data_IF_153845201707
#
_entry.id   IF_153845201707
#
_cell.length_a   1.000
_cell.length_b   1.000
_cell.length_c   1.000
_cell.angle_alpha   90.00
_cell.angle_beta   90.00
_cell.angle_gamma   90.00
#
_symmetry.space_group_name_H-M   'P 1'
#
loop_
_entity.id
_entity.type
_entity.pdbx_description
1 polymer ?
#
# COMPACT_ATOMS: atom_id res chain seq x y z
N UNK A 1 -25.93 11.51 -13.42
CA UNK A 1 -27.41 12.60 -13.63
C UNK A 1 -27.15 13.18 -14.81
N UNK A 2 -27.75 14.09 -15.77
CA UNK A 2 -26.63 15.30 -16.73
C UNK A 2 -26.55 16.31 -15.98
N UNK A 3 -25.38 16.70 -15.95
CA UNK A 3 -24.89 17.69 -15.61
C UNK A 3 -25.09 19.12 -16.56
N UNK A 4 -25.57 20.81 -16.10
CA UNK A 4 -25.43 21.89 -17.15
C UNK A 4 -24.91 22.88 -16.17
N UNK A 5 -24.22 23.39 -17.16
CA UNK A 5 -23.06 24.16 -16.31
C UNK A 5 -23.06 25.75 -17.52
N UNK A 6 -23.50 26.64 -16.99
CA UNK A 6 -23.68 28.19 -17.59
C UNK A 6 -22.48 28.67 -17.02
N UNK A 7 -22.28 29.56 -18.17
CA UNK A 7 -21.32 30.76 -17.61
C UNK A 7 -21.67 31.91 -18.29
N UNK A 8 -21.97 32.99 -17.33
CA UNK A 8 -22.10 34.24 -17.73
C UNK A 8 -23.49 34.00 -18.65
N UNK A 9 -24.60 33.09 -17.92
CA UNK A 9 -25.96 33.07 -18.72
C UNK A 9 -25.89 31.74 -19.57
N UNK A 10 -24.96 31.64 -20.03
CA UNK A 10 -24.91 30.86 -21.48
C UNK A 10 -24.76 28.75 -21.36
N UNK A 11 -25.01 28.37 -21.66
CA UNK A 11 -25.24 26.83 -21.57
C UNK A 11 -23.44 26.51 -22.12
N UNK A 12 -22.99 26.06 -21.31
CA UNK A 12 -21.94 25.28 -21.49
C UNK A 12 -21.65 24.17 -22.11
N UNK A 13 -21.59 23.53 -23.58
CA UNK A 13 -21.40 22.40 -24.30
C UNK A 13 -20.58 21.43 -23.81
N UNK A 14 -21.29 20.25 -23.17
CA UNK A 14 -20.08 18.76 -22.57
C UNK A 14 -19.62 18.14 -23.95
N UNK A 15 -18.68 18.16 -23.71
CA UNK A 15 -17.46 17.34 -24.42
C UNK A 15 -18.00 15.63 -24.60
N UNK A 16 -18.33 14.99 -25.43
CA UNK A 16 -18.26 13.60 -25.40
C UNK A 16 -17.63 13.20 -25.98
N UNK A 17 -16.76 12.17 -25.46
CA UNK A 17 -15.47 10.94 -26.09
C UNK A 17 -16.15 10.28 -26.78
N UNK A 18 -15.77 9.48 -27.46
CA UNK A 18 -15.88 8.37 -28.34
C UNK A 18 -14.69 7.47 -28.52
N UNK A 19 -13.59 7.96 -27.80
CA UNK A 19 -12.25 7.26 -27.92
C UNK A 19 -12.00 7.35 -26.27
N UNK A 20 -11.38 6.18 -25.97
CA UNK A 20 -10.33 6.19 -24.84
C UNK A 20 -9.27 7.13 -24.81
N UNK A 21 -8.37 7.26 -25.99
CA UNK A 21 -7.10 7.47 -25.98
C UNK A 21 -7.55 9.14 -26.15
N UNK A 22 -8.24 9.76 -26.21
CA UNK A 22 -8.33 11.33 -26.71
C UNK A 22 -9.06 11.51 -25.42
N UNK A 23 -10.00 10.97 -24.21
CA UNK A 23 -10.37 10.67 -22.82
C UNK A 23 -8.78 11.02 -21.95
N UNK A 24 -8.29 10.04 -21.95
CA UNK A 24 -6.38 9.76 -21.62
C UNK A 24 -6.06 11.00 -21.78
N UNK A 25 -5.72 11.45 -23.59
CA UNK A 25 -5.40 12.56 -23.60
C UNK A 25 -5.33 14.16 -22.81
N UNK A 26 -6.67 14.22 -23.05
CA UNK A 26 -7.47 15.49 -21.76
C UNK A 26 -7.01 15.30 -20.48
N UNK A 27 -6.63 14.14 -19.55
CA UNK A 27 -6.61 13.98 -18.40
C UNK A 27 -4.91 14.01 -17.98
N UNK A 28 -4.54 13.55 -19.32
CA UNK A 28 -2.86 14.08 -19.15
C UNK A 28 -2.86 15.54 -19.06
N UNK A 29 -3.28 16.01 -20.30
CA UNK A 29 -2.94 17.11 -20.37
C UNK A 29 -3.56 18.50 -19.27
N UNK A 30 -4.21 17.69 -18.61
CA UNK A 30 -5.09 18.83 -17.65
C UNK A 30 -4.34 18.35 -16.02
N UNK A 31 -3.67 17.14 -15.85
CA UNK A 31 -3.63 16.73 -14.37
C UNK A 31 -3.32 17.16 -13.16
N UNK A 32 -2.37 18.56 -13.53
CA UNK A 32 -2.14 20.02 -12.64
C UNK A 32 -3.70 20.13 -12.01
N UNK A 33 -4.79 20.61 -12.55
CA UNK A 33 -5.62 21.42 -12.35
C UNK A 33 -6.99 20.03 -12.04
N UNK A 34 -6.68 18.70 -12.33
CA UNK A 34 -7.50 17.94 -11.71
C UNK A 34 -6.78 17.64 -10.36
N UNK A 35 -5.42 17.03 -10.25
CA UNK A 35 -5.23 16.33 -9.12
C UNK A 35 -4.39 17.40 -8.42
N UNK A 36 -4.30 18.85 -8.38
CA UNK A 36 -3.44 19.65 -7.81
C UNK A 36 -1.90 19.65 -8.34
N UNK A 37 -1.21 20.82 -7.73
CA UNK A 37 -0.33 21.50 -7.96
C UNK A 37 1.34 20.37 -7.19
N UNK A 38 0.80 19.86 -6.46
CA UNK A 38 1.48 18.68 -5.69
C UNK A 38 1.42 17.53 -5.36
N UNK A 39 0.85 17.02 -6.92
CA UNK A 39 0.38 15.95 -7.45
C UNK A 39 1.51 15.72 -8.69
N UNK A 40 1.86 14.36 -9.24
CA UNK A 40 2.56 14.27 -10.01
C UNK A 40 2.12 13.12 -11.06
N UNK A 41 1.60 13.51 -11.98
CA UNK A 41 0.93 12.30 -12.80
C UNK A 41 1.91 12.00 -14.06
N UNK A 42 2.08 10.26 -14.16
CA UNK A 42 3.26 10.05 -15.33
C UNK A 42 2.57 8.79 -16.21
N UNK A 43 2.35 9.40 -17.50
CA UNK A 43 1.73 8.70 -18.61
C UNK A 43 2.71 7.31 -18.62
N UNK A 44 1.80 6.57 -18.59
CA UNK A 44 2.91 4.84 -18.77
C UNK A 44 2.17 4.12 -20.23
N UNK A 45 1.64 4.48 -20.97
CA UNK A 45 1.31 4.13 -21.96
C UNK A 45 2.51 4.76 -23.26
N UNK A 46 2.29 6.16 -23.01
CA UNK A 46 3.10 6.76 -23.86
C UNK A 46 5.06 7.34 -23.16
N UNK A 47 4.85 6.83 -22.32
CA UNK A 47 6.50 7.35 -21.29
C UNK A 47 7.42 5.76 -21.01
N UNK A 48 6.70 4.90 -20.82
CA UNK A 48 6.82 3.72 -20.25
C UNK A 48 7.47 2.38 -21.44
N UNK A 49 7.95 2.54 -22.50
CA UNK A 49 7.81 1.05 -23.03
C UNK A 49 8.01 -0.09 -22.46
N UNK A 50 7.04 -1.01 -22.74
CA UNK A 50 7.32 -2.61 -22.23
C UNK A 50 7.03 -2.82 -21.00
N UNK A 51 6.12 -2.12 -20.11
CA UNK A 51 5.68 -2.43 -18.80
C UNK A 51 4.20 -2.73 -18.46
N UNK A 52 4.03 -4.07 -18.86
CA UNK A 52 2.80 -4.88 -17.98
C UNK A 52 2.99 -5.39 -16.82
N UNK A 53 2.02 -4.61 -16.00
CA UNK A 53 1.93 -5.11 -14.79
C UNK A 53 1.16 -6.08 -14.63
N UNK A 54 1.61 -7.12 -14.04
CA UNK A 54 0.38 -8.13 -14.34
C UNK A 54 -0.22 -8.88 -15.53
N UNK A 55 0.43 -8.41 -16.53
CA UNK A 55 -0.44 -8.65 -18.16
C UNK A 55 -1.36 -7.48 -18.38
N UNK A 56 -1.10 -6.18 -17.54
CA UNK A 56 -1.96 -5.21 -18.15
C UNK A 56 -0.81 -4.05 -17.90
N UNK A 57 -1.44 -3.06 -19.02
CA UNK A 57 -0.12 -1.50 -18.32
C UNK A 57 -1.63 -0.48 -18.34
N UNK A 58 -0.93 -0.20 -16.51
CA UNK A 58 -1.94 1.15 -16.61
C UNK A 58 -2.26 2.71 -17.01
N UNK A 59 -2.97 3.35 -17.87
CA UNK A 59 -3.42 4.62 -18.76
C UNK A 59 -1.87 5.20 -17.67
N UNK A 60 -1.79 5.16 -16.22
CA UNK A 60 -0.93 6.03 -15.56
C UNK A 60 -0.72 5.99 -14.16
N UNK A 61 0.32 6.28 -13.63
CA UNK A 61 0.41 6.66 -11.86
C UNK A 61 0.09 8.11 -11.47
N UNK A 62 -0.32 8.07 -10.74
CA UNK A 62 -0.15 9.59 -9.90
C UNK A 62 0.54 9.59 -8.51
N UNK A 63 1.35 10.14 -7.93
CA UNK A 63 2.10 10.58 -7.01
C UNK A 63 1.18 11.84 -6.82
N UNK A 64 0.37 11.83 -5.12
CA UNK A 64 -0.40 12.54 -4.65
C UNK A 64 1.10 13.21 -3.33
N UNK A 65 1.60 14.54 -3.56
CA UNK A 65 2.43 14.66 -2.35
C UNK A 65 2.12 15.75 -1.53
N UNK A 66 0.64 16.19 -1.53
CA UNK A 66 0.12 17.43 -0.80
C UNK A 66 0.51 17.38 0.92
N UNK A 67 0.72 15.66 1.88
CA UNK A 67 0.67 15.67 2.64
C UNK A 67 2.80 14.98 2.93
N UNK A 68 3.69 15.07 2.93
CA UNK A 68 5.08 15.06 2.78
C UNK A 68 5.49 13.59 3.92
N UNK A 69 4.49 13.20 4.87
CA UNK A 69 4.92 12.92 5.96
C UNK A 69 4.18 11.67 5.01
N UNK A 70 3.01 11.43 4.82
CA UNK A 70 2.16 10.21 4.06
C UNK A 70 2.26 10.37 2.52
N UNK A 71 2.67 10.63 1.67
CA UNK A 71 2.93 11.03 0.65
C UNK A 71 1.81 9.61 -0.02
N UNK A 72 0.66 9.46 -1.39
CA UNK A 72 -0.03 8.40 -1.76
C UNK A 72 0.22 8.26 -3.27
N UNK A 73 0.28 6.86 -3.47
CA UNK A 73 0.32 6.30 -4.69
C UNK A 73 -0.85 6.34 -5.27
N UNK A 74 -0.70 6.10 -6.59
CA UNK A 74 -2.54 5.34 -7.32
C UNK A 74 -1.45 4.51 -8.72
N UNK A 75 -2.21 3.82 -9.01
CA UNK A 75 -2.78 3.14 -10.37
C UNK A 75 -3.82 4.03 -11.20
N UNK A 76 -3.52 4.38 -11.91
CA UNK A 76 -4.83 4.83 -12.56
C UNK A 76 -5.25 4.54 -13.88
N UNK A 77 -6.60 4.12 -14.01
CA UNK A 77 -7.05 3.41 -15.39
C UNK A 77 -8.09 4.58 -15.61
N UNK A 78 -7.79 5.02 -16.77
CA UNK A 78 -8.98 6.02 -17.38
C UNK A 78 -9.83 5.74 -18.71
N UNK A 79 -11.02 5.55 -17.75
CA UNK A 79 -12.25 4.59 -18.76
C UNK A 79 -13.41 5.38 -18.84
N UNK A 80 -14.25 5.19 -20.63
CA UNK A 80 -15.71 5.79 -20.97
C UNK A 80 -16.34 5.11 -19.89
N UNK A 81 -17.43 5.84 -19.71
CA UNK A 81 -18.70 4.48 -18.85
C UNK A 81 -19.54 4.22 -19.91
N UNK A 82 -19.56 4.09 -21.59
CA UNK A 82 -20.40 3.05 -22.13
C UNK A 82 -19.48 1.97 -22.07
N UNK A 83 -17.59 1.84 -21.61
CA UNK A 83 -17.19 0.46 -21.65
C UNK A 83 -18.38 -0.55 -20.86
N UNK A 84 -17.68 -1.78 -21.15
CA UNK A 84 -18.59 -2.76 -20.45
C UNK A 84 -17.63 -2.95 -19.08
N UNK A 85 -18.58 -2.81 -17.74
CA UNK A 85 -17.71 -3.08 -16.88
C UNK A 85 -16.98 -4.66 -16.39
N UNK A 86 -17.59 -5.70 -16.76
CA UNK A 86 -17.23 -6.92 -16.87
C UNK A 86 -16.05 -7.73 -17.57
N UNK A 87 -16.55 -6.90 -18.84
CA UNK A 87 -15.31 -8.01 -20.08
C UNK A 87 -14.28 -7.08 -20.17
N UNK A 88 -14.08 -5.39 -19.81
CA UNK A 88 -13.31 -4.63 -19.72
C UNK A 88 -12.48 -3.65 -18.59
N UNK A 89 -13.70 -3.37 -17.49
CA UNK A 89 -13.02 -2.29 -16.59
C UNK A 89 -12.76 -3.35 -15.39
N UNK A 90 -13.47 -4.27 -14.95
CA UNK A 90 -13.15 -5.09 -13.99
C UNK A 90 -12.11 -6.13 -14.19
N UNK A 91 -11.67 -6.52 -15.35
CA UNK A 91 -10.01 -7.98 -15.03
C UNK A 91 -8.72 -6.66 -14.92
N UNK A 92 -8.79 -5.57 -15.51
CA UNK A 92 -7.69 -4.51 -15.69
C UNK A 92 -7.50 -4.23 -14.05
N UNK A 93 -8.55 -3.65 -13.38
CA UNK A 93 -8.67 -3.83 -11.84
C UNK A 93 -8.09 -4.75 -11.12
N UNK A 94 -8.61 -6.06 -11.59
CA UNK A 94 -8.40 -7.18 -10.81
C UNK A 94 -6.90 -7.39 -11.13
N UNK A 95 -6.51 -7.63 -12.17
CA UNK A 95 -4.89 -7.79 -12.57
C UNK A 95 -3.77 -6.45 -11.32
N UNK A 96 -4.47 -4.79 -10.93
CA UNK A 96 -3.86 -4.24 -10.43
C UNK A 96 -3.89 -4.82 -8.82
N UNK A 97 -4.90 -5.78 -8.49
CA UNK A 97 -4.37 -6.31 -7.16
C UNK A 97 -3.49 -7.59 -7.56
N UNK A 98 -3.52 -7.87 -8.25
CA UNK A 98 -2.55 -9.36 -8.44
C UNK A 98 -0.15 -8.60 -8.19
N UNK A 99 -1.05 -7.02 -8.99
CA UNK A 99 0.20 -6.58 -9.09
C UNK A 99 1.10 -6.05 -7.69
N UNK A 100 -0.10 -5.56 -6.83
CA UNK A 100 -0.22 -5.00 -5.87
C UNK A 100 0.63 -6.20 -4.57
N UNK A 101 0.33 -7.21 -4.54
CA UNK A 101 0.97 -8.63 -4.23
C UNK A 101 1.93 -9.03 -4.64
N UNK A 102 2.36 -8.10 -5.59
CA UNK A 102 3.63 -9.09 -6.64
C UNK A 102 4.89 -7.82 -5.96
N UNK A 103 5.63 -8.26 -5.11
CA UNK A 103 6.85 -7.28 -4.71
C UNK A 103 7.88 -7.35 -5.74
N UNK A 104 8.30 -7.83 -6.63
CA UNK A 104 9.06 -7.94 -7.89
C UNK A 104 8.77 -7.39 -8.92
N UNK A 105 6.96 -7.21 -9.32
CA UNK A 105 6.42 -6.23 -10.19
C UNK A 105 6.20 -4.96 -9.61
N UNK A 106 6.53 -4.73 -8.33
CA UNK A 106 6.18 -3.13 -7.59
C UNK A 106 7.67 -2.96 -7.63
N UNK A 107 9.02 -3.87 -7.13
CA UNK A 107 10.36 -3.06 -7.95
C UNK A 107 10.55 -2.75 -8.76
N UNK A 108 10.27 -3.53 -9.96
CA UNK A 108 10.52 -3.41 -11.36
C UNK A 108 9.12 -1.49 -12.16
N UNK A 109 8.67 -1.67 -11.44
CA UNK A 109 7.82 -0.35 -11.33
C UNK A 109 8.43 0.92 -10.61
N UNK A 110 8.65 0.92 -10.00
CA UNK A 110 9.60 1.45 -9.32
C UNK A 110 10.39 2.15 -9.88
N UNK A 111 11.72 1.04 -10.26
CA UNK A 111 12.46 1.59 -11.34
C UNK A 111 12.67 2.39 -12.65
N UNK A 112 11.16 1.58 -13.15
CA UNK A 112 10.80 2.33 -14.17
C UNK A 112 10.39 4.02 -14.25
N UNK A 113 9.91 3.69 -12.91
CA UNK A 113 9.28 5.70 -12.94
C UNK A 113 10.46 6.46 -12.18
N UNK A 114 11.40 5.59 -11.19
CA UNK A 114 13.00 6.61 -11.41
C UNK A 114 13.68 7.07 -12.43
N UNK A 115 13.78 5.24 -13.08
CA UNK A 115 14.23 5.72 -15.04
C UNK A 115 13.57 6.90 -15.39
N UNK A 116 12.57 7.03 -15.34
CA UNK A 116 11.53 8.17 -16.14
C UNK A 116 12.05 9.39 -15.49
N UNK A 117 11.54 9.36 -14.19
CA UNK A 117 11.63 10.88 -13.74
C UNK A 117 13.56 11.28 -13.87
N UNK A 118 14.42 10.35 -14.30
CA UNK A 118 15.92 10.79 -14.24
C UNK A 118 16.03 11.14 -15.83
N UNK A 119 15.35 11.01 -16.38
CA UNK A 119 15.07 11.27 -18.13
C UNK A 119 14.66 12.81 -18.37
N UNK A 120 13.80 12.88 -17.60
CA UNK A 120 12.84 14.26 -17.70
C UNK A 120 13.13 15.41 -16.87
N UNK A 121 14.03 16.06 -16.95
CA UNK A 121 14.23 17.32 -16.44
C UNK A 121 13.53 17.98 -15.73
N UNK A 122 11.91 18.51 -16.27
CA UNK A 122 11.03 18.58 -15.66
C UNK A 122 10.40 17.79 -14.51
N UNK A 123 9.88 17.08 -14.49
CA UNK A 123 9.75 15.91 -13.66
C UNK A 123 10.29 15.67 -12.53
N UNK A 124 11.97 15.37 -12.93
CA UNK A 124 12.93 15.66 -11.84
C UNK A 124 12.79 16.79 -11.11
N UNK A 125 12.99 18.23 -11.65
CA UNK A 125 13.12 19.26 -11.09
C UNK A 125 11.85 19.46 -10.02
N UNK A 126 10.42 19.19 -10.76
CA UNK A 126 9.17 19.16 -10.10
C UNK A 126 9.50 18.26 -8.68
N UNK A 127 9.28 17.28 -8.31
CA UNK A 127 9.83 16.30 -7.38
C UNK A 127 10.75 16.47 -6.13
N UNK A 128 11.95 17.36 -7.29
CA UNK A 128 13.07 17.52 -6.31
C UNK A 128 12.80 19.19 -5.44
N UNK A 129 12.31 20.13 -6.09
CA UNK A 129 11.76 21.02 -5.43
C UNK A 129 10.43 20.95 -4.38
N UNK A 130 9.44 19.20 -4.36
CA UNK A 130 8.89 18.93 -3.24
C UNK A 130 9.38 18.37 -2.15
N UNK A 131 9.97 17.03 -2.64
CA UNK A 131 10.26 16.44 -1.66
C UNK A 131 11.67 17.08 -0.69
N UNK A 132 12.61 17.79 -1.59
CA UNK A 132 13.72 18.44 -0.90
C UNK A 132 14.76 17.87 -0.96
N UNK A 133 15.83 17.35 0.03
CA UNK A 133 16.90 16.27 0.34
C UNK A 133 16.68 14.95 0.52
N UNK A 134 15.50 14.47 0.35
CA UNK A 134 15.13 13.02 0.25
C UNK A 134 15.64 12.82 -1.12
N UNK A 135 15.73 11.53 -1.41
CA UNK A 135 16.70 10.32 -2.22
C UNK A 135 15.20 10.14 -2.98
N UNK A 136 15.17 10.46 -3.94
CA UNK A 136 14.06 10.11 -5.31
C UNK A 136 13.96 8.44 -5.30
N UNK A 137 14.34 7.88 -5.41
CA UNK A 137 14.21 6.38 -5.60
C UNK A 137 13.70 6.10 -4.75
N UNK A 138 14.72 6.15 -3.24
CA UNK A 138 14.08 5.79 -1.89
C UNK A 138 12.60 6.17 -1.65
N UNK A 139 12.55 7.56 -1.85
CA UNK A 139 10.95 8.30 -1.44
C UNK A 139 10.29 7.62 -2.38
N UNK A 140 9.78 7.26 -3.89
CA UNK A 140 9.19 6.43 -4.71
C UNK A 140 8.83 5.06 -4.15
N UNK A 141 9.60 4.33 -3.86
CA UNK A 141 9.83 3.12 -3.81
C UNK A 141 8.81 3.29 -2.08
N UNK A 142 9.48 4.20 -0.77
CA UNK A 142 8.40 3.85 0.03
C UNK A 142 7.35 4.54 0.34
N UNK A 143 6.80 5.37 -0.95
CA UNK A 143 5.51 5.82 -1.10
C UNK A 143 4.59 4.41 -1.81
N UNK A 144 5.55 3.90 -2.85
CA UNK A 144 4.53 2.88 -3.47
C UNK A 144 4.44 1.67 -2.43
N UNK A 145 5.30 1.29 -1.87
CA UNK A 145 5.17 0.24 -0.49
C UNK A 145 4.25 0.88 0.48
N UNK A 146 4.06 1.88 1.10
CA UNK A 146 3.08 2.03 2.16
C UNK A 146 1.80 2.66 1.77
N UNK A 147 1.38 3.09 0.08
CA UNK A 147 0.02 3.54 -0.65
C UNK A 147 -0.14 2.53 -1.60
N UNK A 148 -1.43 1.73 -1.56
CA UNK A 148 -1.40 0.77 -2.74
C UNK A 148 -2.75 1.54 -3.23
N UNK A 149 -3.05 2.24 -3.88
CA UNK A 149 -4.61 2.55 -4.62
C UNK A 149 -4.58 2.45 -5.65
N UNK A 150 -5.62 2.42 -6.43
CA UNK A 150 -6.14 2.29 -7.95
C UNK A 150 -7.33 3.33 -7.88
N UNK A 151 -6.96 4.35 -8.57
CA UNK A 151 -7.78 5.35 -8.79
C UNK A 151 -8.25 5.27 -10.60
N UNK A 152 -9.61 5.07 -10.54
CA UNK A 152 -10.68 5.17 -12.21
C UNK A 152 -11.34 6.18 -12.11
N UNK A 153 -10.52 7.15 -13.59
CA UNK A 153 -11.16 7.53 -13.98
C UNK A 153 -12.33 7.98 -15.09
N UNK A 154 -13.24 8.17 -15.16
CA UNK A 154 -14.65 8.05 -15.62
C UNK A 154 -15.19 9.21 -16.32
N UNK A 155 -15.60 9.68 -17.38
CA UNK A 155 -16.43 10.47 -18.48
C UNK A 155 -17.78 10.37 -17.63
N UNK A 156 -18.25 9.44 -16.83
CA UNK A 156 -19.38 9.33 -16.20
C UNK A 156 -19.81 8.21 -15.04
N UNK A 157 -20.90 8.44 -14.70
CA UNK A 157 -21.37 7.51 -13.38
C UNK A 157 -20.92 6.05 -13.98
N UNK A 158 -20.37 5.06 -13.23
CA UNK A 158 -20.57 3.56 -13.43
C UNK A 158 -21.11 3.05 -11.98
N UNK A 159 -22.42 2.53 -12.09
CA UNK A 159 -22.71 2.18 -10.57
C UNK A 159 -22.27 0.38 -10.38
N UNK A 160 -21.51 -0.24 -11.12
CA UNK A 160 -21.19 -1.55 -10.93
C UNK A 160 -20.32 -1.19 -10.35
N UNK A 161 -19.04 -0.21 -10.65
CA UNK A 161 -18.29 -0.49 -10.28
C UNK A 161 -18.40 0.21 -8.41
N UNK A 162 -19.18 1.08 -7.91
CA UNK A 162 -20.06 1.34 -6.98
C UNK A 162 -20.63 0.09 -5.95
N UNK A 163 -21.15 -0.87 -6.86
CA UNK A 163 -22.14 -2.06 -6.03
C UNK A 163 -20.61 -2.75 -5.83
N UNK A 164 -19.90 -2.93 -6.65
CA UNK A 164 -18.52 -4.02 -6.35
C UNK A 164 -17.69 -3.69 -5.56
N UNK A 165 -17.41 -2.40 -5.06
CA UNK A 165 -17.06 -1.49 -3.88
C UNK A 165 -17.91 -1.70 -2.70
N UNK A 166 -19.16 -1.75 -2.77
CA UNK A 166 -19.76 -2.11 -1.64
C UNK A 166 -19.92 -3.59 -1.04
N UNK A 167 -19.69 -4.31 -2.35
CA UNK A 167 -19.74 -6.16 -2.12
C UNK A 167 -18.31 -6.32 -1.72
N UNK A 168 -17.79 -5.77 -1.67
CA UNK A 168 -16.19 -6.30 -1.47
C UNK A 168 -15.41 -5.10 -0.45
N UNK A 169 -15.70 -4.44 0.57
CA UNK A 169 -15.27 -3.50 1.16
C UNK A 169 -14.05 -3.52 1.80
N UNK A 170 -13.67 -4.75 1.94
CA UNK A 170 -12.03 -4.73 2.57
C UNK A 170 -10.92 -5.22 1.28
N UNK A 171 -11.12 -4.88 -0.16
CA UNK A 171 -10.68 -4.82 -0.62
C UNK A 171 -10.64 -3.67 -1.93
N UNK A 172 -11.67 -4.00 -2.73
CA UNK A 172 -12.25 -2.65 -3.52
C UNK A 172 -12.39 -1.45 -2.42
N UNK A 173 -13.36 -1.66 -1.63
CA UNK A 173 -13.86 -0.43 -0.78
C UNK A 173 -12.65 0.23 -0.42
N UNK A 174 -11.39 -0.32 0.02
CA UNK A 174 -10.44 0.45 0.69
C UNK A 174 -9.33 0.86 0.14
N UNK A 175 -9.13 0.01 -1.79
CA UNK A 175 -8.21 0.56 -2.54
C UNK A 175 -8.50 1.29 -3.80
N UNK A 176 -9.63 0.59 -3.75
CA UNK A 176 -10.27 1.25 -5.43
C UNK A 176 -11.38 2.82 -4.92
N UNK A 177 -10.97 3.76 -5.81
CA UNK A 177 -11.50 4.98 -6.01
C UNK A 177 -11.85 5.27 -7.39
N UNK A 178 -13.20 6.07 -7.28
CA UNK A 178 -14.03 6.27 -8.85
C UNK A 178 -13.91 7.64 -8.66
N UNK A 179 -13.25 8.43 -9.48
CA UNK A 179 -13.69 10.09 -10.03
C UNK A 179 -13.94 10.06 -11.12
N UNK A 180 -15.50 10.75 -11.28
CA UNK A 180 -15.79 10.85 -11.90
C UNK A 180 -15.39 12.83 -12.92
N UNK A 181 -14.93 11.98 -14.13
CA UNK A 181 -14.63 13.85 -14.70
C UNK A 181 -15.24 14.22 -15.95
N UNK A 182 -15.40 15.24 -16.12
CA UNK A 182 -17.09 15.81 -17.29
C UNK A 182 -15.74 16.88 -18.02
N UNK A 183 -15.94 16.82 -18.99
CA UNK A 183 -15.40 18.32 -19.65
C UNK A 183 -16.32 19.35 -20.44
N UNK A 184 -16.47 20.25 -20.58
CA UNK A 184 -17.18 21.84 -21.03
C UNK A 184 -16.24 22.28 -21.39
N UNK A 185 -17.09 22.84 -22.41
CA UNK A 185 -16.76 23.78 -22.99
C UNK A 185 -17.33 24.86 -23.75
N UNK A 186 -16.58 26.34 -23.36
CA UNK A 186 -17.37 27.74 -23.22
C UNK A 186 -16.24 28.72 -24.17
N UNK A 187 -16.57 28.81 -25.73
CA UNK A 187 -16.12 29.11 -26.37
C UNK A 187 -14.75 28.64 -26.69
N UNK A 188 -13.61 29.42 -26.63
CA UNK A 188 -11.70 28.75 -25.96
C UNK A 188 -11.40 27.86 -24.73
N UNK A 189 -12.68 28.15 -23.96
CA UNK A 189 -12.33 27.63 -22.60
C UNK A 189 -12.71 26.21 -22.13
N UNK A 190 -11.75 25.30 -21.69
CA UNK A 190 -12.36 24.34 -20.87
C UNK A 190 -12.56 24.23 -19.45
N UNK A 191 -13.62 24.08 -19.23
CA UNK A 191 -14.19 23.72 -18.26
C UNK A 191 -13.84 22.36 -17.30
N UNK A 192 -13.47 21.89 -16.51
CA UNK A 192 -13.59 20.74 -15.75
C UNK A 192 -14.18 20.50 -14.45
N UNK A 193 -15.10 19.83 -14.14
CA UNK A 193 -15.55 19.20 -12.95
C UNK A 193 -15.11 17.63 -12.75
N UNK A 194 -14.84 17.49 -11.38
CA UNK A 194 -14.16 15.93 -10.73
C UNK A 194 -15.71 16.10 -9.68
N UNK A 195 -16.23 15.00 -10.08
CA UNK A 195 -16.85 14.36 -8.67
C UNK A 195 -16.37 13.01 -8.02
N UNK A 196 -16.36 12.61 -6.70
CA UNK A 196 -15.61 13.73 -5.70
C UNK A 196 -14.64 14.84 -6.32
N UNK A 197 -14.16 15.60 -5.74
CA UNK A 197 -12.87 16.45 -6.18
C UNK A 197 -11.88 15.54 -5.53
N UNK A 198 -10.44 15.59 -6.04
CA UNK A 198 -9.05 14.52 -6.13
C UNK A 198 -8.82 14.99 -4.13
N UNK A 199 -9.49 15.91 -3.93
CA UNK A 199 -8.89 16.52 -2.40
C UNK A 199 -9.61 15.57 -1.31
N UNK A 200 -11.00 15.29 -1.55
CA UNK A 200 -12.09 14.61 -0.98
C UNK A 200 -12.11 12.93 -1.39
N UNK A 201 -11.19 12.37 -2.01
CA UNK A 201 -10.92 10.65 -1.99
C UNK A 201 -10.51 10.46 -0.92
N UNK A 202 -11.57 9.90 0.06
CA UNK A 202 -10.46 9.40 1.69
C UNK A 202 -9.93 7.97 0.87
N UNK A 203 -8.64 7.66 1.60
CA UNK A 203 -8.63 6.36 1.24
C UNK A 203 -8.61 5.52 2.83
N UNK A 204 -9.41 4.81 2.95
CA UNK A 204 -9.25 3.23 4.12
C UNK A 204 -9.25 4.34 5.51
N UNK A 205 -9.14 5.38 5.94
CA UNK A 205 -9.40 5.45 7.23
C UNK A 205 -11.12 5.48 7.23
N UNK A 206 -11.57 4.54 7.43
CA UNK A 206 -13.37 4.22 7.74
C UNK A 206 -13.72 4.94 8.74
N UNK A 207 -13.60 6.58 9.32
CA UNK A 207 -14.03 7.06 10.26
C UNK A 207 -15.23 8.47 9.78
N UNK A 208 -15.99 8.34 8.90
CA UNK A 208 -17.07 9.13 9.10
C UNK A 208 -18.57 8.06 8.75
N UNK A 209 -19.20 8.32 9.89
CA UNK A 209 -20.49 7.70 10.23
C UNK A 209 -21.07 8.01 9.26
N UNK A 210 -21.57 7.10 8.23
CA UNK A 210 -23.24 6.95 7.57
C UNK A 210 -23.61 5.65 8.05
N UNK A 211 -24.75 5.78 8.93
CA UNK A 211 -24.77 4.77 9.73
C UNK A 211 -25.32 3.46 8.70
N UNK A 212 -24.36 2.97 8.01
CA UNK A 212 -24.80 1.36 8.02
C UNK A 212 -24.12 0.41 9.37
N UNK A 213 -24.56 -0.36 9.48
CA UNK A 213 -24.91 -1.11 10.33
C UNK A 213 -23.21 -1.36 10.55
N UNK A 214 -22.31 -1.65 11.47
CA UNK A 214 -21.32 -1.75 11.88
C UNK A 214 -20.28 -2.53 11.20
N UNK A 215 -19.50 -2.30 10.13
CA UNK A 215 -18.87 -3.95 9.85
C UNK A 215 -17.85 -4.00 10.95
N UNK A 216 -17.90 -5.49 10.88
CA UNK A 216 -17.65 -5.89 11.99
C UNK A 216 -15.99 -5.57 12.27
N UNK A 217 -15.32 -5.12 12.89
CA UNK A 217 -14.05 -4.41 13.23
C UNK A 217 -13.64 -5.07 13.88
N UNK A 218 -13.37 -6.21 13.50
CA UNK A 218 -12.11 -7.58 14.09
C UNK A 218 -11.42 -6.78 14.74
N UNK A 219 -11.06 -6.05 15.85
CA UNK A 219 -9.97 -5.59 16.67
C UNK A 219 -9.04 -7.06 16.06
N UNK A 220 -8.22 -7.16 15.49
CA UNK A 220 -7.47 -8.45 15.76
C UNK A 220 -6.95 -8.17 17.64
N UNK A 221 -7.07 -9.71 17.88
CA UNK A 221 -6.36 -9.64 20.08
C UNK A 221 -5.86 -10.72 19.37
N UNK A 222 -4.83 -10.13 20.65
CA UNK A 222 -4.35 -11.64 21.07
C UNK A 222 -4.98 -12.73 21.33
N UNK A 223 -6.18 -12.55 21.62
CA UNK A 223 -7.00 -13.98 21.78
C UNK A 223 -7.12 -14.32 20.40
N UNK A 224 -7.51 -14.07 18.97
CA UNK A 224 -7.55 -14.01 17.55
C UNK A 224 -6.54 -15.23 17.10
N UNK A 225 -5.42 -14.81 17.40
CA UNK A 225 -3.71 -15.29 17.27
C UNK A 225 -3.58 -16.89 17.83
N UNK A 226 -4.33 -16.86 18.94
CA UNK A 226 -3.82 -18.12 20.21
C UNK A 226 -5.48 -19.12 20.09
N UNK A 227 -6.43 -18.50 19.28
CA UNK A 227 -7.98 -19.11 19.38
C UNK A 227 -7.59 -20.42 18.71
N UNK A 228 -7.83 -21.75 18.49
CA UNK A 228 -7.53 -23.11 18.35
C UNK A 228 -6.01 -23.54 18.28
N UNK A 229 -5.20 -22.84 18.84
CA UNK A 229 -3.94 -23.03 19.11
C UNK A 229 -4.07 -23.98 20.66
N UNK A 230 -3.11 -25.12 20.40
CA UNK A 230 -3.00 -25.75 22.06
C UNK A 230 -2.23 -25.42 22.58
N UNK A 231 -2.61 -25.50 24.25
CA UNK A 231 -2.43 -25.02 25.72
C UNK A 231 -0.75 -25.08 25.60
N UNK A 232 0.36 -25.74 24.99
CA UNK A 232 1.55 -25.61 25.05
C UNK A 232 2.00 -24.17 23.97
N UNK A 233 1.06 -23.88 22.86
CA UNK A 233 1.58 -22.87 22.20
C UNK A 233 1.31 -21.37 23.12
N UNK A 234 -0.29 -21.27 23.59
CA UNK A 234 -0.36 -20.20 24.78
C UNK A 234 0.49 -20.69 25.53
N UNK A 235 1.09 -21.59 26.37
CA UNK A 235 1.77 -20.87 27.32
C UNK A 235 3.43 -20.55 27.08
N UNK A 236 3.83 -20.89 25.88
CA UNK A 236 5.40 -20.33 24.90
C UNK A 236 4.80 -18.93 24.07
N UNK A 237 3.72 -18.45 23.93
CA UNK A 237 3.26 -17.16 23.74
C UNK A 237 3.28 -16.25 25.32
N UNK A 238 2.89 -16.57 26.44
CA UNK A 238 2.46 -16.20 27.56
C UNK A 238 3.98 -15.82 27.96
N UNK A 239 5.11 -17.03 28.03
CA UNK A 239 6.18 -16.81 28.52
C UNK A 239 7.41 -15.79 27.36
N UNK A 240 6.92 -15.59 26.21
CA UNK A 240 7.89 -14.89 25.44
C UNK A 240 6.97 -13.35 25.95
N UNK A 241 6.02 -13.05 25.43
CA UNK A 241 5.22 -12.04 26.06
C UNK A 241 6.07 -11.45 27.26
N UNK A 242 6.03 -12.42 28.57
CA UNK A 242 6.63 -11.94 29.56
C UNK A 242 8.03 -11.60 29.75
N UNK A 243 8.86 -11.97 28.85
CA UNK A 243 10.20 -12.40 28.70
C UNK A 243 10.70 -10.97 27.76
N UNK A 244 9.81 -10.64 26.65
CA UNK A 244 10.09 -9.21 26.15
C UNK A 244 9.46 -8.11 27.16
N UNK A 245 8.49 -7.94 28.24
CA UNK A 245 8.02 -7.06 29.36
C UNK A 245 8.82 -7.16 30.31
N UNK A 246 9.71 -7.83 30.26
CA UNK A 246 10.62 -8.08 31.31
C UNK A 246 12.11 -7.24 30.88
N UNK A 247 12.19 -7.39 29.73
CA UNK A 247 13.77 -6.69 29.02
C UNK A 247 13.31 -5.09 28.88
N UNK A 248 11.63 -4.60 28.60
CA UNK A 248 11.59 -3.96 28.54
C UNK A 248 10.12 -3.29 28.69
N UNK A 249 9.90 -3.15 29.66
CA UNK A 249 8.18 -2.51 29.82
C UNK A 249 7.27 -1.73 28.97
N UNK A 250 7.89 -0.93 28.11
CA UNK A 250 7.02 -0.15 27.05
C UNK A 250 7.32 -0.89 25.65
N UNK A 251 7.55 -2.40 25.82
CA UNK A 251 7.24 -2.77 24.52
C UNK A 251 5.60 -3.61 24.49
N UNK A 252 5.16 -2.71 23.01
CA UNK A 252 3.78 -2.59 22.52
C UNK A 252 3.57 -4.13 21.44
N UNK A 253 2.53 -4.44 22.14
CA UNK A 253 2.05 -5.52 20.87
C UNK A 253 0.85 -5.36 20.27
N UNK A 254 0.91 -5.21 18.79
CA UNK A 254 -0.22 -4.95 18.26
C UNK A 254 -0.42 -6.14 16.97
N UNK A 255 -1.24 -7.16 17.13
CA UNK A 255 -2.33 -7.63 16.46
C UNK A 255 -2.83 -6.98 15.33
N UNK A 256 -2.20 -7.75 13.89
CA UNK A 256 -2.42 -7.51 13.01
C UNK A 256 -3.72 -8.51 12.34
N UNK A 257 -4.33 -9.03 10.91
CA UNK A 257 -4.87 -10.07 10.48
C UNK A 257 -3.76 -11.22 10.44
N UNK A 258 -2.58 -11.28 10.68
CA UNK A 258 -1.65 -12.50 9.49
C UNK A 258 -0.40 -12.35 11.38
N UNK A 259 0.05 -11.76 11.95
CA UNK A 259 0.71 -12.03 13.19
C UNK A 259 0.40 -11.08 14.26
N UNK A 260 1.09 -11.36 15.20
CA UNK A 260 1.19 -9.57 16.29
C UNK A 260 2.57 -9.10 16.55
N UNK A 261 2.69 -7.91 16.02
CA UNK A 261 3.59 -7.05 15.62
C UNK A 261 4.73 -6.69 16.90
N UNK A 262 5.57 -6.71 17.08
CA UNK A 262 6.40 -6.27 18.36
C UNK A 262 7.62 -5.15 18.68
N UNK A 263 6.87 -3.75 19.38
CA UNK A 263 7.46 -2.97 19.22
C UNK A 263 7.80 -1.76 20.11
N UNK A 264 8.95 -1.06 19.95
CA UNK A 264 9.44 -0.04 20.67
C UNK A 264 9.43 1.01 20.49
N UNK A 265 9.86 1.87 19.82
CA UNK A 265 9.87 2.76 18.94
C UNK A 265 9.44 2.39 17.60
N UNK A 266 9.95 1.37 16.95
CA UNK A 266 9.59 0.61 15.94
C UNK A 266 9.53 -0.66 16.09
N UNK A 267 8.85 -1.31 15.10
CA UNK A 267 8.62 -2.79 15.11
C UNK A 267 10.32 -3.45 15.15
N UNK A 268 10.07 -4.76 15.87
CA UNK A 268 11.70 -4.64 15.38
C UNK A 268 11.47 -6.76 15.84
N UNK A 269 10.28 -6.97 16.14
CA UNK A 269 9.92 -8.69 16.32
C UNK A 269 8.59 -8.78 15.31
N UNK A 270 7.92 -9.71 14.95
CA UNK A 270 6.60 -10.23 15.08
C UNK A 270 6.76 -11.76 15.23
N UNK A 271 5.46 -12.23 15.90
CA UNK A 271 4.84 -13.71 16.27
C UNK A 271 4.22 -13.97 15.26
N UNK A 272 4.04 -15.72 15.00
CA UNK A 272 2.78 -16.08 14.36
C UNK A 272 2.83 -17.20 14.95
N UNK A 273 1.26 -16.97 15.46
CA UNK A 273 0.57 -18.91 16.52
C UNK A 273 0.09 -19.27 15.23
N UNK A 274 0.52 -20.64 15.28
CA UNK A 274 0.07 -21.97 14.63
C UNK A 274 -0.83 -23.16 15.64
N UNK A 275 -1.42 -23.76 15.25
CA UNK A 275 -2.04 -24.94 16.23
C UNK A 275 -1.37 -25.18 17.10
N UNK A 276 0.09 -26.22 16.68
CA UNK A 276 1.10 -26.72 17.00
C UNK A 276 2.61 -26.37 17.58
N UNK A 277 2.06 -25.04 16.98
CA UNK A 277 3.85 -24.79 17.14
C UNK A 277 3.87 -22.49 16.96
N UNK A 278 4.75 -22.20 18.08
CA UNK A 278 4.60 -20.47 17.53
C UNK A 278 6.12 -20.56 16.62
N UNK A 279 6.02 -19.34 15.96
CA UNK A 279 7.35 -18.46 15.45
C UNK A 279 7.42 -17.20 15.80
N UNK A 280 8.55 -16.87 16.35
CA UNK A 280 9.11 -15.72 16.47
C UNK A 280 10.00 -15.03 15.07
N UNK A 281 9.71 -14.11 14.66
CA UNK A 281 10.80 -13.75 13.56
C UNK A 281 10.90 -12.54 13.82
N UNK A 282 12.22 -13.05 14.18
CA UNK A 282 13.51 -11.17 14.05
C UNK A 282 14.38 -10.64 13.32
N UNK A 283 14.25 -9.44 13.52
CA UNK A 283 14.81 -8.66 12.40
C UNK A 283 16.66 -8.71 12.69
N UNK A 284 17.23 -10.19 12.92
CA UNK A 284 18.56 -10.14 12.60
C UNK A 284 18.92 -11.07 11.49
N UNK A 285 20.12 -11.45 10.95
CA UNK A 285 20.50 -12.58 10.24
C UNK A 285 20.80 -13.80 10.68
N UNK A 286 20.44 -14.89 10.10
CA UNK A 286 20.53 -16.64 10.79
C UNK A 286 21.83 -16.38 11.49
N UNK A 287 23.26 -16.17 10.90
CA UNK A 287 24.27 -16.50 11.73
C UNK A 287 24.32 -15.42 13.07
N UNK A 288 23.65 -14.45 13.47
CA UNK A 288 23.24 -13.89 14.46
C UNK A 288 22.56 -14.67 15.73
N UNK A 289 21.30 -15.10 14.52
CA UNK A 289 20.48 -15.80 15.63
C UNK A 289 20.86 -17.58 15.69
N UNK A 290 22.09 -18.06 14.90
CA UNK A 290 22.69 -19.14 15.26
C UNK A 290 23.97 -19.61 16.05
N UNK A 291 24.16 -17.88 16.71
CA UNK A 291 25.19 -17.56 17.77
C UNK A 291 24.90 -17.29 18.89
N UNK A 292 23.20 -17.58 19.06
CA UNK A 292 22.42 -17.34 20.45
C UNK A 292 21.81 -18.50 20.71
N UNK A 293 21.47 -18.96 19.84
CA UNK A 293 20.42 -20.96 19.68
C UNK A 293 21.57 -21.45 19.74
N UNK A 294 21.44 -22.75 20.31
CA UNK A 294 22.28 -23.44 19.84
C UNK A 294 21.70 -25.24 20.48
N UNK A 295 20.65 -24.89 20.85
CA UNK A 295 19.84 -25.95 21.21
C UNK A 295 19.07 -26.72 19.58
N UNK A 296 19.37 -28.02 19.26
CA UNK A 296 18.49 -28.58 18.32
C UNK A 296 16.82 -28.55 18.30
N UNK A 297 16.25 -27.93 19.45
CA UNK A 297 14.57 -28.06 19.30
C UNK A 297 13.89 -26.88 19.05
N UNK A 298 14.70 -26.31 18.60
CA UNK A 298 14.64 -24.53 18.27
C UNK A 298 14.95 -24.60 16.70
N UNK A 299 13.95 -24.94 15.96
CA UNK A 299 14.21 -24.71 13.73
C UNK A 299 14.24 -23.47 13.64
N UNK A 300 15.64 -22.74 13.46
CA UNK A 300 15.92 -21.27 12.59
C UNK A 300 15.82 -21.35 11.44
N UNK A 301 14.90 -20.94 10.73
CA UNK A 301 15.07 -20.86 9.33
C UNK A 301 14.85 -19.16 8.74
N UNK A 302 15.72 -18.78 8.03
CA UNK A 302 15.93 -17.58 7.16
C UNK A 302 14.73 -17.47 6.42
N UNK A 303 13.83 -16.21 6.57
CA UNK A 303 13.07 -16.17 5.92
C UNK A 303 13.93 -15.28 3.83
N UNK A 304 12.72 -16.24 3.11
CA UNK A 304 13.07 -16.14 2.11
C UNK A 304 12.96 -14.21 1.52
N UNK A 305 13.95 -13.93 0.71
CA UNK A 305 13.73 -12.70 0.07
C UNK A 305 12.62 -11.69 0.31
N UNK A 306 11.40 -12.66 -0.49
CA UNK A 306 10.42 -11.46 -0.43
C UNK A 306 9.82 -11.18 1.05
N UNK A 307 9.92 -12.06 2.05
CA UNK A 307 9.80 -11.56 3.42
C UNK A 307 10.83 -10.46 4.09
N UNK A 308 12.17 -10.76 3.19
CA UNK A 308 13.38 -9.90 4.14
C UNK A 308 13.04 -8.29 3.65
N UNK A 309 12.06 -8.24 2.34
CA UNK A 309 11.71 -6.90 1.77
C UNK A 309 10.51 -6.40 2.37
N UNK A 310 9.41 -6.78 2.76
CA UNK A 310 8.63 -6.33 3.21
C UNK A 310 8.93 -5.29 4.44
N UNK A 311 9.47 -5.60 5.59
CA UNK A 311 9.77 -4.63 6.39
C UNK A 311 11.05 -3.71 6.55
N UNK A 312 10.94 -3.29 5.45
CA UNK A 312 12.73 -2.31 4.80
C UNK A 312 12.90 -1.21 5.75
N UNK A 313 13.86 -1.56 6.32
CA UNK A 313 14.51 -0.37 7.53
C UNK A 313 15.20 0.18 6.61
N UNK A 314 15.19 1.71 6.47
CA UNK A 314 16.22 2.80 5.46
C UNK A 314 17.75 2.57 6.06
N UNK A 315 18.21 1.76 4.63
CA UNK A 315 19.61 1.95 4.97
C UNK A 315 20.53 0.80 3.98
N UNK A 316 21.61 0.51 3.34
CA UNK A 316 21.91 -0.45 3.03
C UNK A 316 21.67 -1.46 3.79
N UNK A 317 21.56 -1.84 4.69
CA UNK A 317 21.34 -2.65 5.63
C UNK A 317 20.32 -3.22 5.62
N UNK A 318 19.93 -4.53 4.72
CA UNK A 318 18.69 -5.02 4.73
C UNK A 318 19.11 -6.02 5.80
N UNK A 319 17.88 -5.71 6.87
CA UNK A 319 17.48 -6.18 7.59
C UNK A 319 17.03 -7.96 7.17
N UNK A 320 18.07 -8.87 7.84
CA UNK A 320 17.56 -10.46 7.34
C UNK A 320 16.99 -10.87 8.30
N UNK A 321 15.91 -11.32 8.09
CA UNK A 321 14.97 -11.44 8.93
C UNK A 321 15.18 -13.12 9.30
N UNK A 322 15.00 -13.27 10.30
CA UNK A 322 15.58 -14.95 10.44
C UNK A 322 14.09 -15.16 11.70
N UNK A 323 13.47 -16.50 11.45
CA UNK A 323 12.18 -17.37 11.95
C UNK A 323 13.00 -18.16 13.20
N UNK A 324 12.20 -18.30 14.19
CA UNK A 324 12.77 -19.53 15.25
C UNK A 324 11.42 -20.11 15.68
N UNK A 325 11.10 -21.15 15.02
CA UNK A 325 10.00 -22.03 15.63
C UNK A 325 10.38 -22.82 16.92
N UNK A 326 9.25 -22.71 17.52
CA UNK A 326 9.17 -23.17 19.05
C UNK A 326 8.02 -24.17 19.30
N UNK A 327 7.78 -25.38 19.66
CA UNK A 327 7.13 -25.94 19.89
C UNK A 327 7.03 -26.29 21.68
N UNK A 328 7.94 -26.36 22.25
CA UNK A 328 7.69 -25.83 23.44
C UNK A 328 8.61 -24.54 24.42
N UNK A 329 8.91 -25.19 25.43
CA UNK A 329 9.24 -24.42 26.32
C UNK A 329 10.94 -25.06 26.61
N UNK A 330 11.53 -25.58 26.23
CA UNK A 330 12.38 -26.22 26.55
C UNK A 330 13.76 -25.25 26.11
N UNK A 331 14.78 -24.93 26.76
CA UNK A 331 15.72 -24.00 26.41
C UNK A 331 15.35 -22.63 25.89
N UNK A 332 14.28 -22.29 26.81
CA UNK A 332 13.78 -20.88 26.16
C UNK A 332 14.71 -19.54 27.09
N UNK A 333 15.54 -19.83 27.74
CA UNK A 333 17.00 -19.13 28.05
C UNK A 333 17.59 -18.58 26.94
N UNK A 334 17.66 -19.64 25.92
CA UNK A 334 18.32 -18.95 24.70
C UNK A 334 17.54 -17.66 24.05
N UNK A 335 16.47 -18.47 23.87
CA UNK A 335 14.90 -17.36 23.35
C UNK A 335 15.28 -16.40 24.23
N UNK A 336 15.30 -16.00 25.35
CA UNK A 336 15.25 -14.83 26.31
C UNK A 336 16.19 -13.87 26.28
N UNK A 337 17.83 -14.79 25.78
CA UNK A 337 18.85 -13.94 25.57
C UNK A 337 18.79 -13.45 23.92
N UNK A 338 18.38 -14.01 23.15
CA UNK A 338 17.68 -13.60 21.49
C UNK A 338 17.01 -12.71 21.88
N UNK A 339 16.15 -12.04 22.58
CA UNK A 339 14.94 -11.10 22.19
C UNK A 339 15.81 -9.82 23.45
N UNK A 340 16.73 -10.28 24.07
CA UNK A 340 17.51 -9.05 24.97
C UNK A 340 18.32 -8.39 23.41
N UNK A 341 18.84 -9.38 23.03
CA UNK A 341 19.89 -9.20 21.66
C UNK A 341 19.25 -7.82 20.39
N UNK A 342 18.23 -8.49 19.85
CA UNK A 342 17.02 -7.90 19.12
C UNK A 342 16.65 -6.70 19.79
N UNK A 343 16.41 -6.67 21.00
CA UNK A 343 15.58 -5.25 21.39
C UNK A 343 17.20 -3.94 21.60
N UNK A 344 18.54 -4.39 22.38
CA UNK A 344 19.45 -3.79 22.36
C UNK A 344 19.52 -3.61 20.49
N UNK A 345 20.12 -4.00 19.62
CA UNK A 345 20.01 -3.69 18.30
C UNK A 345 19.19 -3.00 17.66
N UNK A 346 17.97 -2.85 18.26
CA UNK A 346 16.91 -2.46 18.07
C UNK A 346 17.10 -0.69 18.23
N UNK A 347 17.56 -0.14 20.03
CA UNK A 347 17.66 0.83 20.36
C UNK A 347 19.02 1.60 19.40
N UNK A 348 19.99 0.98 19.04
CA UNK A 348 21.18 1.34 18.79
C UNK A 348 21.25 1.60 16.69
N UNK A 349 19.98 1.57 16.44
CA UNK A 349 19.23 1.68 14.87
C UNK A 349 18.47 2.95 14.42
#
# INVERSE_FOLDING_TARGET
MAISIFLNGQNCQQVIYNREDAFEKFIVDNAETIFGANSIYVDMKHRIENSSLGGTIPDGVLIDLSDLENPKFYIVEVELQNHDFRTHIYPQIDKFFDFYSNIQERNKLTEKIYSTFRQDDSLHSKLKNIIGSKEIYRFLKGTLENSQNILIIIDGPKPEIEEKMKSRLETWGKMVKVQIINHFRYEDQNIITAEPPFQNLEFGDATTSIDIEKPDTTSYTEGFHLEGCNENVKNIYNRLKQALLKIKNEIRFNPTKYYIGVYVKRQFAYIQCYKKKLKVIVYLPENEVRKTIHSQNHIIKSHSEPAQRFWGGSGNNFHLNCAVELTDTEHFDEIESLLQKVVANNEES
#
